data_IF_631088356413
#
_entry.id   IF_631088356413
#
_cell.length_a   1.000
_cell.length_b   1.000
_cell.length_c   1.000
_cell.angle_alpha   90.00
_cell.angle_beta   90.00
_cell.angle_gamma   90.00
#
_symmetry.space_group_name_H-M   'P 1'
#
loop_
_entity.id
_entity.type
_entity.pdbx_description
1 polymer ?
#
# COMPACT_ATOMS: atom_id res chain seq x y z
N UNK A 1 1.42 1.55 2.61
CA UNK A 1 2.79 2.00 1.06
C UNK A 1 3.96 1.79 1.66
N UNK A 2 5.19 0.79 1.09
CA UNK A 2 6.61 1.39 2.27
C UNK A 2 6.93 1.28 0.19
N UNK A 3 8.27 1.78 0.10
CA UNK A 3 8.53 2.26 -1.10
C UNK A 3 10.10 2.80 -0.80
N UNK A 4 11.60 3.03 -1.92
CA UNK A 4 12.61 3.62 -1.70
C UNK A 4 12.57 5.05 -1.39
N UNK A 5 12.86 5.57 -0.78
CA UNK A 5 13.85 7.28 -0.51
C UNK A 5 13.55 7.98 -1.93
N UNK A 6 13.10 9.29 -2.08
CA UNK A 6 13.39 10.20 -3.06
C UNK A 6 12.05 10.18 -3.73
N UNK A 7 10.96 9.90 -3.04
CA UNK A 7 9.68 9.98 -4.12
C UNK A 7 9.05 11.96 -3.46
N UNK A 8 8.98 12.51 -4.61
CA UNK A 8 8.57 13.86 -4.21
C UNK A 8 7.25 13.85 -3.49
N UNK A 9 7.04 14.91 -2.70
CA UNK A 9 5.83 14.85 -1.70
C UNK A 9 4.54 15.27 -2.47
N UNK A 10 4.61 15.94 -3.56
CA UNK A 10 3.48 16.38 -4.53
C UNK A 10 2.94 15.21 -5.00
N UNK A 11 3.97 13.91 -5.04
CA UNK A 11 3.89 12.28 -5.72
C UNK A 11 3.18 11.99 -4.89
N UNK A 12 3.57 11.84 -3.75
CA UNK A 12 3.06 10.53 -2.89
C UNK A 12 1.37 11.35 -2.23
N UNK A 13 1.60 12.85 -2.43
CA UNK A 13 0.33 13.49 -2.04
C UNK A 13 -0.86 13.09 -3.01
N UNK A 14 -0.59 13.13 -4.31
CA UNK A 14 -1.34 12.21 -5.72
C UNK A 14 -1.74 11.36 -5.12
N UNK A 15 -0.68 9.95 -4.99
CA UNK A 15 -0.96 8.73 -4.58
C UNK A 15 -1.71 8.45 -3.55
N UNK A 16 -1.65 9.29 -2.48
CA UNK A 16 -2.87 8.99 -1.13
C UNK A 16 -3.81 9.45 -1.93
N UNK A 17 -4.15 10.49 -2.73
CA UNK A 17 -5.48 10.87 -3.28
C UNK A 17 -5.71 9.95 -3.83
N UNK A 18 -5.31 8.99 -5.47
CA UNK A 18 -5.59 8.55 -5.98
C UNK A 18 -5.93 7.17 -5.78
N UNK A 19 -5.24 6.77 -4.92
CA UNK A 19 -5.07 5.35 -3.91
C UNK A 19 -6.42 5.04 -2.90
N UNK A 20 -7.07 6.34 -2.54
CA UNK A 20 -8.55 6.35 -1.99
C UNK A 20 -9.36 6.62 -2.38
N UNK A 21 -9.25 6.99 -3.20
CA UNK A 21 -10.45 6.99 -4.61
C UNK A 21 -10.70 5.63 -5.04
N UNK A 22 -9.67 5.15 -5.79
CA UNK A 22 -9.38 3.47 -5.70
C UNK A 22 -10.46 3.16 -4.90
N UNK A 23 -9.94 2.82 -3.78
CA UNK A 23 -10.58 2.32 -2.78
C UNK A 23 -12.16 2.62 -2.29
N UNK A 24 -12.49 3.63 -2.48
CA UNK A 24 -13.64 4.07 -2.44
C UNK A 24 -14.64 4.04 -3.26
N UNK A 25 -14.56 3.99 -4.52
CA UNK A 25 -15.27 3.66 -5.80
C UNK A 25 -15.24 2.17 -5.60
N UNK A 26 -14.23 1.45 -5.75
CA UNK A 26 -14.60 0.06 -5.86
C UNK A 26 -15.46 -0.77 -4.73
N UNK A 27 -15.32 -0.68 -3.64
CA UNK A 27 -15.93 -1.28 -2.10
C UNK A 27 -16.94 -0.12 -2.05
N UNK A 28 -17.33 0.88 -2.77
CA UNK A 28 -18.14 1.79 -1.66
C UNK A 28 -18.12 2.29 -0.25
N UNK A 29 -16.87 2.46 0.11
CA UNK A 29 -16.10 2.88 1.52
C UNK A 29 -16.45 4.20 1.42
N UNK A 30 -16.99 5.08 2.39
CA UNK A 30 -16.73 6.46 2.99
C UNK A 30 -15.14 7.00 2.80
N UNK A 31 -14.24 8.21 1.84
CA UNK A 31 -13.18 8.28 1.61
C UNK A 31 -12.14 8.31 3.03
N UNK A 32 -12.87 8.93 4.28
CA UNK A 32 -12.76 8.79 5.67
C UNK A 32 -12.35 7.68 6.73
N UNK A 33 -13.09 6.41 6.10
CA UNK A 33 -12.70 5.10 6.47
C UNK A 33 -11.72 4.36 6.02
N UNK A 34 -10.82 4.91 5.15
CA UNK A 34 -9.33 4.27 4.16
C UNK A 34 -8.30 5.78 4.81
N UNK A 35 -7.36 4.69 5.73
CA UNK A 35 -6.09 4.99 5.95
C UNK A 35 -5.03 4.47 5.24
N UNK A 36 -4.04 5.62 4.90
CA UNK A 36 -3.14 5.68 3.72
C UNK A 36 -1.88 6.23 4.97
N UNK A 37 -0.81 5.30 4.76
CA UNK A 37 0.21 5.12 5.07
C UNK A 37 1.98 5.72 4.22
N UNK A 38 2.41 6.30 3.91
CA UNK A 38 3.68 5.96 2.78
C UNK A 38 5.20 6.16 4.05
N UNK A 39 6.09 5.08 3.44
CA UNK A 39 6.85 4.67 4.34
C UNK A 39 8.58 4.30 3.59
N UNK A 40 9.03 5.41 3.14
CA UNK A 40 10.58 5.52 2.56
C UNK A 40 11.64 4.79 3.35
N UNK A 41 12.38 3.67 2.83
CA UNK A 41 13.88 3.35 3.07
C UNK A 41 14.51 3.36 2.04
N UNK A 42 16.13 3.31 2.72
CA UNK A 42 16.91 3.43 1.30
C UNK A 42 17.18 1.62 0.75
N UNK A 43 17.28 2.17 -0.62
CA UNK A 43 17.60 0.96 -1.19
C UNK A 43 17.84 -0.04 -0.76
N UNK A 44 19.07 0.14 -0.26
CA UNK A 44 20.16 -0.96 0.69
C UNK A 44 19.41 -1.78 1.58
N UNK A 45 18.04 -1.37 1.97
CA UNK A 45 17.26 -1.79 2.77
C UNK A 45 16.46 -2.96 2.13
N UNK A 46 16.51 -3.29 0.75
CA UNK A 46 15.34 -3.86 0.22
C UNK A 46 16.05 -4.88 -0.52
N UNK A 47 15.88 -6.44 -0.59
CA UNK A 47 16.00 -7.50 -1.42
C UNK A 47 14.88 -8.17 -2.19
N UNK A 48 15.29 -9.06 -3.04
CA UNK A 48 14.17 -9.70 -3.94
C UNK A 48 15.65 -10.35 -4.77
N UNK A 49 15.13 -11.83 -4.71
CA UNK A 49 15.56 -12.75 -5.19
C UNK A 49 17.52 -12.74 -4.92
N UNK A 50 17.73 -12.45 -3.45
CA UNK A 50 19.05 -12.25 -3.33
C UNK A 50 20.19 -11.68 -3.67
N UNK A 51 18.91 -10.24 -4.88
CA UNK A 51 19.82 -9.46 -4.82
C UNK A 51 19.25 -8.04 -3.85
N UNK A 52 20.40 -7.13 -3.75
CA UNK A 52 20.09 -5.98 -2.70
C UNK A 52 19.43 -4.98 -3.87
N UNK A 53 18.80 -3.94 -3.37
CA UNK A 53 18.55 -2.71 -4.27
C UNK A 53 19.25 -1.83 -4.44
N UNK A 54 20.47 -1.89 -3.76
CA UNK A 54 21.94 -0.61 -4.02
C UNK A 54 22.86 -1.47 -5.09
N UNK A 55 22.31 -2.75 -5.66
CA UNK A 55 23.33 -3.51 -6.81
C UNK A 55 23.00 -3.00 -7.93
N UNK A 56 24.00 -2.72 -8.60
CA UNK A 56 24.24 -1.97 -9.93
C UNK A 56 23.44 -2.88 -10.63
N UNK A 57 23.41 -3.99 -10.60
CA UNK A 57 22.89 -5.34 -11.36
C UNK A 57 21.60 -5.61 -11.31
N UNK A 58 20.97 -4.97 -9.72
CA UNK A 58 19.79 -5.38 -8.89
C UNK A 58 18.64 -5.56 -10.22
N UNK A 59 18.29 -4.41 -11.35
CA UNK A 59 17.39 -5.29 -12.17
C UNK A 59 17.48 -6.48 -12.75
N UNK A 60 18.18 -6.66 -13.12
CA UNK A 60 18.65 -8.28 -13.79
C UNK A 60 18.50 -9.60 -12.40
N UNK A 61 19.31 -9.24 -11.53
CA UNK A 61 19.76 -10.42 -10.44
C UNK A 61 17.98 -10.95 -9.27
N UNK A 62 17.41 -9.31 -9.28
CA UNK A 62 15.88 -9.32 -8.67
C UNK A 62 14.79 -10.30 -9.66
N UNK A 63 15.13 -10.45 -10.96
CA UNK A 63 14.38 -11.27 -11.45
C UNK A 63 14.68 -12.66 -12.19
N UNK A 64 15.81 -13.24 -11.36
CA UNK A 64 16.34 -14.34 -11.09
C UNK A 64 15.06 -15.56 -10.97
N UNK A 65 14.90 -16.37 -11.77
CA UNK A 65 14.14 -17.74 -11.59
C UNK A 65 14.98 -18.99 -11.29
N UNK A 66 15.91 -19.14 -10.85
CA UNK A 66 16.55 -20.26 -10.22
C UNK A 66 17.41 -19.87 -9.72
N UNK A 67 17.59 -20.33 -7.98
CA UNK A 67 19.00 -19.93 -7.33
C UNK A 67 19.84 -20.48 -7.77
N UNK A 68 21.28 -19.88 -8.13
CA UNK A 68 22.65 -20.52 -8.43
C UNK A 68 22.67 -20.00 -10.18
N UNK A 69 21.71 -19.75 -10.36
CA UNK A 69 21.62 -19.57 -12.17
C UNK A 69 21.71 -18.20 -12.75
N UNK A 70 21.83 -17.88 -13.87
CA UNK A 70 21.97 -16.64 -14.49
C UNK A 70 19.88 -16.35 -15.48
N UNK A 71 19.42 -17.72 -15.09
CA UNK A 71 18.32 -17.28 -15.47
C UNK A 71 17.22 -16.46 -15.03
N UNK A 72 16.89 -15.50 -16.62
CA UNK A 72 15.42 -14.55 -15.73
C UNK A 72 14.50 -14.65 -16.38
N UNK A 73 13.09 -14.12 -15.63
CA UNK A 73 12.40 -13.99 -16.69
C UNK A 73 11.80 -12.51 -17.58
N UNK A 74 13.32 -11.81 -17.54
CA UNK A 74 13.47 -10.46 -18.31
C UNK A 74 15.00 -10.44 -19.13
N UNK A 75 14.69 -9.71 -20.21
CA UNK A 75 16.59 -9.56 -20.67
C UNK A 75 17.24 -8.72 -19.89
N UNK A 76 16.68 -8.31 -18.46
CA UNK A 76 17.52 -7.94 -17.29
C UNK A 76 17.99 -6.08 -17.81
N UNK A 77 16.85 -5.50 -18.73
CA UNK A 77 17.07 -4.12 -19.75
C UNK A 77 16.33 -3.20 -19.11
N UNK A 78 15.57 -3.81 -18.59
CA UNK A 78 13.96 -3.09 -17.66
C UNK A 78 14.79 -2.09 -16.91
N UNK A 79 15.07 -1.23 -16.13
CA UNK A 79 15.18 -0.19 -15.30
C UNK A 79 14.62 -0.57 -13.96
N UNK A 80 14.89 -0.80 -12.86
CA UNK A 80 13.90 -0.58 -11.37
C UNK A 80 14.79 0.42 -10.72
N UNK A 81 13.89 1.92 -11.04
CA UNK A 81 14.13 2.90 -10.38
C UNK A 81 13.31 3.16 -9.00
N UNK A 82 12.50 1.92 -8.07
CA UNK A 82 11.86 2.11 -7.42
C UNK A 82 11.42 0.36 -7.35
N UNK A 83 10.93 -0.05 -6.01
CA UNK A 83 10.04 -1.12 -5.84
C UNK A 83 8.70 -0.57 -4.50
N UNK A 84 8.07 -0.96 -4.63
CA UNK A 84 6.97 -0.70 -3.59
C UNK A 84 5.92 -2.53 -2.72
N UNK A 85 5.98 -1.63 -1.91
CA UNK A 85 5.19 -3.17 -1.25
C UNK A 85 3.92 -2.58 -0.14
N UNK A 86 2.35 -2.78 -0.65
CA UNK A 86 1.71 -2.16 -0.44
C UNK A 86 1.01 -3.44 0.54
N UNK A 87 0.88 -2.77 1.54
CA UNK A 87 -0.06 -4.15 2.33
C UNK A 87 -1.31 -3.50 2.80
N UNK A 88 -2.66 -4.35 2.83
CA UNK A 88 -3.50 -3.63 3.03
C UNK A 88 -4.28 -4.58 3.99
N UNK A 89 -4.87 -3.88 4.92
CA UNK A 89 -5.72 -4.29 5.97
C UNK A 89 -7.19 -3.89 5.68
N UNK A 90 -8.31 -4.99 5.18
CA UNK A 90 -9.34 -4.65 4.60
C UNK A 90 -10.39 -5.91 5.58
N UNK A 91 -11.28 -5.59 5.65
CA UNK A 91 -13.19 -6.58 6.06
C UNK A 91 -12.85 -7.40 5.48
N UNK A 92 -13.02 -8.68 6.03
CA UNK A 92 -13.08 -9.88 5.27
C UNK A 92 -14.82 -10.34 4.72
N UNK A 93 -15.18 -9.30 4.58
CA UNK A 93 -16.81 -9.04 3.64
C UNK A 93 -16.19 -8.89 2.21
N UNK A 94 -15.21 -8.54 1.68
CA UNK A 94 -14.70 -8.30 -0.09
C UNK A 94 -14.36 -9.76 -0.49
N UNK A 95 -15.02 -9.82 -1.92
CA UNK A 95 -14.67 -10.75 -2.80
C UNK A 95 -12.98 -10.89 -3.09
N UNK A 96 -12.35 -11.67 -3.50
CA UNK A 96 -11.50 -11.74 -3.85
C UNK A 96 -11.27 -11.60 -5.56
N UNK A 97 -12.25 -11.67 -6.70
CA UNK A 97 -12.43 -10.27 -7.71
C UNK A 97 -12.37 -8.67 -7.11
N UNK A 98 -12.83 -8.30 -6.27
CA UNK A 98 -12.63 -6.74 -5.34
C UNK A 98 -11.21 -6.86 -5.50
N UNK A 99 -10.53 -7.63 -4.78
CA UNK A 99 -9.40 -7.78 -4.28
C UNK A 99 -8.35 -7.61 -5.31
N UNK A 100 -8.51 -8.45 -6.02
CA UNK A 100 -7.36 -8.50 -7.96
C UNK A 100 -7.72 -7.26 -8.57
N UNK A 101 -9.02 -6.64 -8.70
CA UNK A 101 -8.99 -5.35 -9.40
C UNK A 101 -8.43 -4.50 -8.56
N UNK A 102 -8.72 -4.23 -7.42
CA UNK A 102 -7.78 -3.53 -6.45
C UNK A 102 -6.27 -3.77 -6.77
N UNK A 103 -5.38 -4.98 -6.61
CA UNK A 103 -4.63 -5.01 -7.04
C UNK A 103 -3.97 -4.50 -8.25
N UNK A 104 -4.92 -4.98 -8.88
CA UNK A 104 -4.12 -4.44 -10.61
C UNK A 104 -4.46 -2.67 -10.50
N UNK A 105 -5.47 -2.08 -10.18
CA UNK A 105 -5.21 -0.62 -10.32
C UNK A 105 -4.34 -0.29 -9.23
N UNK A 106 -4.08 -0.71 -8.30
CA UNK A 106 -2.90 0.27 -7.30
C UNK A 106 -1.72 -0.11 -7.68
N UNK A 107 -1.48 -1.45 -8.59
CA UNK A 107 -0.50 -1.88 -9.29
C UNK A 107 0.16 -0.95 -10.59
N UNK A 108 -0.76 -0.51 -11.39
CA UNK A 108 -0.78 0.83 -12.29
C UNK A 108 -0.45 2.45 -12.12
N UNK A 109 -1.43 2.57 -10.55
CA UNK A 109 -1.55 3.81 -9.68
C UNK A 109 0.26 3.75 -9.79
N UNK A 110 0.99 2.93 -9.42
CA UNK A 110 2.28 2.61 -8.49
C UNK A 110 3.20 3.09 -9.88
N UNK A 111 2.90 1.83 -10.79
CA UNK A 111 3.72 2.86 -11.96
C UNK A 111 4.00 4.18 -12.73
N UNK A 112 2.62 4.44 -12.59
CA UNK A 112 2.25 5.46 -13.09
C UNK A 112 3.23 6.91 -12.22
N UNK A 113 2.74 6.89 -11.11
CA UNK A 113 3.50 8.00 -10.32
C UNK A 113 4.87 7.68 -9.82
N UNK A 114 5.38 6.95 -9.38
CA UNK A 114 6.53 6.29 -9.17
C UNK A 114 7.77 5.52 -9.97
N UNK A 115 6.82 5.50 -10.87
CA UNK A 115 7.92 4.58 -12.25
C UNK A 115 8.26 3.12 -11.53
N UNK A 116 7.72 2.57 -10.58
CA UNK A 116 7.87 1.30 -10.37
C UNK A 116 7.24 0.15 -11.32
N UNK A 117 8.42 -0.94 -11.94
CA UNK A 117 7.41 -1.44 -12.45
C UNK A 117 6.76 -2.42 -11.96
N UNK A 118 5.94 -2.84 -12.80
CA UNK A 118 4.53 -3.15 -12.33
C UNK A 118 5.03 -5.30 -11.56
N UNK A 119 6.04 -6.41 -12.16
CA UNK A 119 6.87 -6.78 -11.50
C UNK A 119 7.62 -6.50 -10.04
N UNK A 120 7.93 -5.23 -9.79
CA UNK A 120 7.99 -4.54 -8.47
C UNK A 120 6.96 -4.13 -7.18
N UNK A 121 6.09 -4.82 -7.77
CA UNK A 121 4.83 -4.18 -6.82
C UNK A 121 4.35 -5.40 -6.31
N UNK A 122 4.15 -5.48 -4.50
CA UNK A 122 3.91 -6.34 -4.06
C UNK A 122 2.81 -6.12 -3.49
N UNK A 123 1.57 -6.54 -3.56
CA UNK A 123 0.51 -6.18 -2.80
C UNK A 123 0.03 -7.63 -1.83
N UNK A 124 -0.66 -7.57 -0.40
CA UNK A 124 -0.16 -8.32 0.16
C UNK A 124 -1.86 -7.71 1.07
N UNK A 125 -2.87 -8.50 1.53
CA UNK A 125 -4.18 -8.26 2.04
C UNK A 125 -4.05 -9.31 3.19
N UNK A 126 -4.84 -8.78 4.16
CA UNK A 126 -4.87 -9.04 5.68
C UNK A 126 -6.32 -9.06 5.90
N UNK A 127 -6.96 -10.03 6.29
CA UNK A 127 -8.40 -10.03 5.96
C UNK A 127 -8.76 -10.17 7.80
N UNK A 128 -9.24 -8.97 7.81
CA UNK A 128 -10.36 -8.85 9.31
C UNK A 128 -11.16 -9.04 9.86
N UNK A 129 -11.85 -9.19 10.32
CA UNK A 129 -12.99 -9.33 10.74
C UNK A 129 -13.80 -7.76 11.22
N UNK A 130 -14.71 -7.44 11.48
CA UNK A 130 -15.26 -5.98 11.48
C UNK A 130 -14.72 -5.70 12.60
N UNK A 131 -14.81 -6.50 13.42
CA UNK A 131 -14.26 -6.32 14.99
C UNK A 131 -13.09 -5.99 15.30
N UNK A 132 -12.25 -6.43 14.74
CA UNK A 132 -10.62 -6.43 14.97
C UNK A 132 -10.16 -4.86 14.22
N UNK A 133 -10.83 -3.65 13.77
CA UNK A 133 -10.88 -2.85 13.20
C UNK A 133 -11.74 -1.84 14.07
N UNK A 134 -10.73 -0.73 14.69
CA UNK A 134 -11.48 0.44 15.55
C UNK A 134 -11.51 1.88 14.79
N UNK A 135 -12.24 2.76 15.36
CA UNK A 135 -12.17 4.35 14.83
C UNK A 135 -12.96 4.78 15.67
N UNK A 136 -12.49 6.25 16.34
CA UNK A 136 -13.08 6.59 17.44
C UNK A 136 -13.29 6.38 18.47
N UNK A 137 -12.80 5.28 18.87
CA UNK A 137 -13.35 4.41 20.22
C UNK A 137 -14.28 3.69 19.86
N UNK A 138 -14.63 2.79 18.52
CA UNK A 138 -16.06 2.11 18.56
C UNK A 138 -15.31 1.19 17.01
N UNK A 139 -15.74 -0.10 17.17
CA UNK A 139 -15.05 -1.08 16.60
C UNK A 139 -15.96 -1.17 14.98
N UNK A 140 -15.67 -1.62 14.01
CA UNK A 140 -16.47 -1.72 12.92
C UNK A 140 -17.81 -2.48 12.91
N UNK A 141 -17.76 -3.67 13.91
CA UNK A 141 -18.81 -4.42 14.35
C UNK A 141 -19.86 -3.66 15.40
N UNK A 142 -19.59 -2.24 15.52
CA UNK A 142 -20.96 -1.43 16.32
C UNK A 142 -22.07 -1.26 15.17
N UNK A 143 -23.48 -1.58 15.49
CA UNK A 143 -24.42 -1.59 14.36
C UNK A 143 -24.66 0.14 13.69
N UNK A 144 -23.80 1.05 14.59
CA UNK A 144 -23.80 2.58 14.24
C UNK A 144 -22.69 2.72 13.95
N UNK A 145 -21.58 2.35 13.33
CA UNK A 145 -19.92 2.17 13.32
C UNK A 145 -19.53 3.48 12.72
N UNK A 146 -20.62 3.74 11.21
CA UNK A 146 -20.49 5.33 10.70
C UNK A 146 -20.40 6.18 11.34
N UNK A 147 -21.80 6.38 12.43
CA UNK A 147 -22.24 7.67 13.27
C UNK A 147 -21.13 7.68 14.22
N UNK A 148 -21.22 6.52 14.70
CA UNK A 148 -20.42 6.26 16.35
C UNK A 148 -18.80 7.01 16.14
N UNK A 149 -17.83 6.66 14.78
CA UNK A 149 -16.71 6.24 14.48
C UNK A 149 -16.55 8.31 14.16
N UNK A 150 -17.41 9.02 14.34
CA UNK A 150 -17.09 10.56 13.15
C UNK A 150 -17.46 11.48 14.57
N UNK A 151 -17.83 11.21 15.33
CA UNK A 151 -18.03 11.68 16.66
C UNK A 151 -16.83 12.50 17.00
N UNK A 152 -16.54 13.75 16.97
CA UNK A 152 -15.51 14.57 17.65
C UNK A 152 -15.83 14.44 19.34
N UNK A 153 -14.82 14.13 20.10
CA UNK A 153 -15.51 14.51 21.93
C UNK A 153 -14.82 15.70 21.85
N UNK A 154 -15.77 16.45 22.53
CA UNK A 154 -15.76 17.92 22.98
C UNK A 154 -14.53 17.71 23.61
N UNK A 155 -13.48 18.73 23.63
CA UNK A 155 -12.48 19.25 24.33
C UNK A 155 -12.90 19.43 25.41
N UNK A 156 -12.58 18.72 26.55
CA UNK A 156 -12.72 19.00 27.73
C UNK A 156 -12.08 20.20 28.46
N UNK A 157 -13.01 21.04 28.47
CA UNK A 157 -12.11 22.21 28.98
C UNK A 157 -11.40 22.02 30.31
N UNK A 158 -10.57 21.82 30.53
CA UNK A 158 -9.73 22.01 31.77
C UNK A 158 -9.84 23.36 32.59
N UNK A 159 -10.49 23.24 33.45
CA UNK A 159 -10.85 23.95 34.51
C UNK A 159 -9.40 24.17 35.05
N UNK A 160 -8.84 25.56 34.52
CA UNK A 160 -7.65 25.77 35.52
C UNK A 160 -8.35 26.47 36.58
N UNK A 161 -7.91 25.62 37.88
CA UNK A 161 -8.27 26.55 39.13
C UNK A 161 -6.88 26.86 39.58
#
# INVERSE_FOLDING_TARGET
METWTGVAVETKGRWIHEATEIGATLFNIPPDKILVLIREYPSVNFGQAGANGADPEFAAKSRSTAWGTEETYDDGQSPVPNTAVIAIDVWDVYSQEQKNEWAAALTALTGELIGTPADKVLILFRDLPPGHWAQGGVTGAHPAFLAASRQVAAASASEQV
#
